data_IF_819201181119
#
_entry.id   IF_819201181119
#
_cell.length_a   1.000
_cell.length_b   1.000
_cell.length_c   1.000
_cell.angle_alpha   90.00
_cell.angle_beta   90.00
_cell.angle_gamma   90.00
#
_symmetry.space_group_name_H-M   'P 1'
#
loop_
_entity.id
_entity.type
_entity.pdbx_description
1 polymer ?
#
# COMPACT_ATOMS: atom_id res chain seq x y z
N UNK A 1 6.27 -2.47 -17.51
CA UNK A 1 6.59 -2.05 -16.08
C UNK A 1 5.77 -2.56 -14.91
N UNK A 2 5.92 -3.02 -14.13
CA UNK A 2 5.15 -3.10 -12.96
C UNK A 2 4.71 -2.35 -12.09
N UNK A 3 3.31 -1.86 -11.56
CA UNK A 3 3.06 -1.24 -11.06
C UNK A 3 2.57 -1.29 -9.76
N UNK A 4 3.16 -1.07 -8.65
CA UNK A 4 2.44 -1.67 -7.26
C UNK A 4 2.02 -0.22 -6.51
N UNK A 5 0.70 -0.48 -5.57
CA UNK A 5 0.36 0.16 -4.31
C UNK A 5 0.72 -0.25 -3.11
N UNK A 6 1.11 0.72 -2.28
CA UNK A 6 1.25 0.77 -0.48
C UNK A 6 0.02 1.73 -0.35
N UNK A 7 0.20 0.51 0.46
CA UNK A 7 -1.46 0.97 1.63
C UNK A 7 -0.47 1.06 3.09
N UNK A 8 -0.75 2.29 3.31
CA UNK A 8 -0.23 2.63 4.77
C UNK A 8 1.17 3.29 4.69
N UNK A 9 1.50 4.57 4.91
CA UNK A 9 2.88 5.41 5.24
C UNK A 9 3.26 5.66 6.42
N UNK A 10 2.10 5.55 7.05
CA UNK A 10 2.49 6.10 9.01
C UNK A 10 3.40 5.35 9.48
N UNK A 11 4.30 5.83 10.80
CA UNK A 11 5.19 4.89 11.78
C UNK A 11 4.27 3.68 11.71
N UNK A 12 2.86 3.47 12.34
CA UNK A 12 2.13 2.70 13.05
C UNK A 12 0.17 2.91 12.41
N UNK A 13 -0.21 2.14 13.20
CA UNK A 13 -2.61 2.06 12.12
C UNK A 13 -2.52 3.26 13.00
N UNK A 14 -3.42 3.60 12.45
CA UNK A 14 -4.55 4.72 13.60
C UNK A 14 -3.59 6.41 13.66
N UNK A 15 -2.33 6.36 13.31
CA UNK A 15 -1.95 8.08 13.71
C UNK A 15 -1.71 8.71 11.96
N UNK A 16 -1.54 9.81 12.58
CA UNK A 16 -0.60 10.79 11.49
C UNK A 16 0.84 10.36 11.17
N UNK A 17 1.28 10.61 12.57
CA UNK A 17 3.05 10.70 12.54
C UNK A 17 3.59 9.82 11.55
N UNK A 18 4.48 10.78 10.30
CA UNK A 18 5.34 9.89 9.99
C UNK A 18 6.63 9.71 9.83
N UNK A 19 6.82 10.21 10.83
CA UNK A 19 8.51 10.21 11.07
C UNK A 19 8.90 9.07 11.82
N UNK A 20 10.01 8.39 11.00
CA UNK A 20 10.64 6.96 11.53
C UNK A 20 10.22 5.91 11.24
N UNK A 21 9.14 6.51 10.02
CA UNK A 21 8.26 5.61 9.02
C UNK A 21 9.49 4.46 8.49
N UNK A 22 9.25 3.22 9.06
CA UNK A 22 10.06 1.80 7.99
C UNK A 22 9.28 1.99 6.58
N UNK A 23 8.21 2.66 6.52
CA UNK A 23 7.37 2.02 5.16
C UNK A 23 8.10 2.70 3.71
N UNK A 24 8.80 4.04 4.54
CA UNK A 24 9.52 5.20 3.55
C UNK A 24 10.90 4.22 2.74
N UNK A 25 11.52 2.92 3.72
CA UNK A 25 12.33 2.25 2.80
C UNK A 25 11.49 1.12 1.87
N UNK A 26 10.78 0.79 2.78
CA UNK A 26 9.47 -0.20 1.73
C UNK A 26 9.63 0.32 0.28
N UNK A 27 8.95 1.83 0.08
CA UNK A 27 8.69 2.75 -0.68
C UNK A 27 9.92 2.68 -1.81
N UNK A 28 10.86 3.73 -0.86
CA UNK A 28 12.22 3.68 -1.90
C UNK A 28 12.84 2.44 -2.13
N UNK A 29 13.10 1.04 -1.85
CA UNK A 29 13.77 -0.05 -2.15
C UNK A 29 12.48 -1.02 -3.63
N UNK A 30 11.12 -0.64 -3.69
CA UNK A 30 10.72 -0.67 -4.75
C UNK A 30 11.00 0.23 -5.87
N UNK A 31 11.24 1.74 -5.66
CA UNK A 31 11.59 2.05 -6.74
C UNK A 31 12.62 2.04 -7.43
N UNK A 32 13.94 1.60 -6.28
CA UNK A 32 15.35 0.88 -6.68
C UNK A 32 14.88 0.31 -7.62
N UNK A 33 14.06 -0.90 -7.99
CA UNK A 33 14.13 -2.06 -8.67
C UNK A 33 13.19 -1.58 -9.99
N UNK A 34 13.43 0.12 -10.34
CA UNK A 34 12.33 0.11 -11.28
C UNK A 34 11.12 0.08 -11.57
N UNK A 35 10.35 0.24 -10.03
CA UNK A 35 8.85 -0.04 -10.07
C UNK A 35 8.31 1.04 -10.06
N UNK A 36 6.97 1.32 -11.02
CA UNK A 36 6.14 2.42 -10.44
C UNK A 36 5.04 2.31 -9.39
N UNK A 37 5.70 3.05 -8.33
CA UNK A 37 5.22 2.85 -6.72
C UNK A 37 4.15 3.89 -6.52
N UNK A 38 2.70 3.59 -6.31
CA UNK A 38 1.70 4.52 -5.54
C UNK A 38 1.66 4.51 -4.20
N UNK A 39 1.62 5.45 -3.64
CA UNK A 39 1.36 5.11 -2.41
C UNK A 39 0.07 6.15 -1.70
N UNK A 40 -0.53 5.34 -0.45
CA UNK A 40 -1.80 6.00 -0.40
C UNK A 40 -2.03 5.57 1.16
N UNK A 41 -2.39 6.28 2.19
CA UNK A 41 -2.60 6.15 3.17
C UNK A 41 -3.55 7.72 3.52
N UNK A 42 -4.85 7.22 4.41
CA UNK A 42 -5.67 8.06 4.80
C UNK A 42 -5.58 8.97 5.74
N UNK A 43 -4.57 9.15 6.85
CA UNK A 43 -3.63 9.38 7.78
C UNK A 43 -2.45 10.44 7.67
N UNK A 44 -1.98 10.24 6.43
CA UNK A 44 -0.16 10.88 6.37
C UNK A 44 -0.88 12.33 5.56
N UNK A 45 0.03 13.31 5.52
CA UNK A 45 0.06 14.06 5.07
C UNK A 45 1.15 14.16 3.63
N UNK A 46 0.76 14.35 2.46
CA UNK A 46 1.43 14.63 1.40
C UNK A 46 2.73 15.34 1.02
N UNK A 47 2.38 16.42 1.52
CA UNK A 47 3.49 17.34 1.71
C UNK A 47 4.55 17.28 2.41
N UNK A 48 3.93 16.88 3.65
CA UNK A 48 4.90 15.90 5.00
C UNK A 48 5.80 15.00 4.39
N UNK A 49 5.16 13.83 3.84
CA UNK A 49 6.02 12.61 2.85
C UNK A 49 6.57 13.02 1.99
N UNK A 50 6.38 14.20 1.14
CA UNK A 50 7.32 14.61 -0.36
C UNK A 50 8.77 15.03 0.56
N UNK A 51 8.68 15.94 1.61
CA UNK A 51 9.54 16.56 2.42
C UNK A 51 10.58 15.97 2.72
N UNK A 52 9.80 14.96 3.79
CA UNK A 52 11.10 13.86 4.67
C UNK A 52 11.62 12.72 3.67
N UNK A 53 10.54 12.62 2.72
CA UNK A 53 11.15 11.04 2.06
C UNK A 53 11.05 11.42 0.63
N UNK A 54 10.74 12.40 -0.55
CA UNK A 54 10.68 12.34 -1.58
C UNK A 54 9.91 11.70 -2.77
N UNK A 55 8.55 11.89 -1.49
CA UNK A 55 7.63 11.41 -2.09
C UNK A 55 6.05 11.77 -1.95
N UNK A 56 5.21 11.42 -2.24
CA UNK A 56 3.95 11.93 -2.25
C UNK A 56 2.39 10.87 -1.72
N UNK A 57 1.40 10.92 -1.42
CA UNK A 57 0.57 9.93 -1.96
C UNK A 57 -0.14 10.37 -3.45
N UNK A 58 -0.67 9.30 -4.03
CA UNK A 58 -1.19 9.13 -5.01
C UNK A 58 -2.90 9.88 -4.98
N UNK A 59 -3.35 10.61 -5.63
CA UNK A 59 -4.40 11.18 -5.73
C UNK A 59 -5.56 10.44 -6.30
N UNK A 60 -5.09 9.20 -6.47
CA UNK A 60 -6.17 8.58 -7.09
C UNK A 60 -5.69 7.06 -6.89
N UNK A 61 -6.47 6.07 -7.11
CA UNK A 61 -6.30 4.40 -6.80
C UNK A 61 -6.57 4.32 -8.22
N UNK A 62 -5.86 3.43 -9.36
CA UNK A 62 -6.04 3.17 -10.71
C UNK A 62 -6.19 1.84 -10.29
N UNK A 63 -7.26 1.17 -11.38
CA UNK A 63 -7.63 -0.18 -11.86
C UNK A 63 -6.75 -1.25 -12.06
N UNK A 64 -5.00 -0.95 -12.12
CA UNK A 64 -4.09 -2.26 -13.03
C UNK A 64 -2.78 -2.55 -12.33
N UNK A 65 -2.80 -2.19 -11.16
CA UNK A 65 -1.84 -2.60 -9.87
C UNK A 65 -1.63 -4.45 -10.79
N UNK A 66 -0.25 -4.36 -10.60
CA UNK A 66 0.21 -5.84 -10.52
C UNK A 66 0.72 -6.50 -9.09
N UNK A 67 0.81 -5.15 -8.06
CA UNK A 67 0.79 -6.10 -6.62
C UNK A 67 0.06 -4.76 -6.10
N UNK A 68 -0.40 -5.14 -4.51
CA UNK A 68 -0.74 -4.44 -3.59
C UNK A 68 0.07 -4.72 -2.20
N UNK A 69 0.67 -4.03 -1.65
CA UNK A 69 1.52 -4.05 -0.13
C UNK A 69 0.63 -3.31 0.47
N UNK A 70 0.22 -3.66 1.65
CA UNK A 70 -0.49 -3.62 3.18
C UNK A 70 0.59 -3.26 4.05
N UNK A 71 1.14 -2.38 4.22
CA UNK A 71 2.33 -2.03 5.65
C UNK A 71 2.13 -1.06 6.81
N UNK A 72 0.74 -0.53 6.29
CA UNK A 72 0.09 -0.13 7.74
C UNK A 72 -1.21 -0.53 7.88
N UNK A 73 -1.87 -1.10 8.91
CA UNK A 73 -3.07 -1.89 8.64
C UNK A 73 -4.26 -0.82 9.70
N UNK A 74 -4.61 0.35 8.54
CA UNK A 74 -5.31 1.80 9.20
C UNK A 74 -7.07 0.80 9.72
N UNK A 75 -7.60 1.85 10.09
CA UNK A 75 -9.54 1.03 10.39
C UNK A 75 -9.92 1.11 9.35
N UNK A 76 -9.33 2.62 8.30
CA UNK A 76 -10.31 3.00 7.35
C UNK A 76 -10.18 1.61 6.33
N UNK A 77 -9.01 0.86 5.84
CA UNK A 77 -8.95 -0.57 5.57
C UNK A 77 -9.10 -1.36 5.49
N UNK A 78 -10.47 -1.52 6.59
CA UNK A 78 -11.29 -2.90 7.04
C UNK A 78 -12.29 -2.91 6.08
N UNK A 79 -12.63 -1.48 5.66
CA UNK A 79 -14.16 -1.82 4.75
C UNK A 79 -13.52 -2.00 3.27
N UNK A 80 -12.30 -2.67 3.66
CA UNK A 80 -11.89 -3.15 1.92
C UNK A 80 -12.33 -4.75 2.02
N UNK A 81 -12.52 -5.00 1.00
CA UNK A 81 -12.72 -6.60 0.19
C UNK A 81 -12.34 -7.38 -0.85
N UNK A 82 -12.45 -8.65 -1.34
CA UNK A 82 -11.69 -9.41 -1.89
C UNK A 82 -11.88 -9.02 -3.61
N UNK A 83 -13.48 -8.24 -3.68
CA UNK A 83 -14.11 -7.30 -4.52
C UNK A 83 -13.14 -6.29 -4.59
N UNK A 84 -13.12 -5.38 -3.46
CA UNK A 84 -12.16 -4.27 -3.73
C UNK A 84 -10.89 -4.45 -4.09
N UNK A 85 -10.36 -5.35 -4.09
CA UNK A 85 -8.55 -5.65 -4.48
C UNK A 85 -9.01 -5.79 -5.84
N UNK A 86 -10.18 -7.09 -6.31
CA UNK A 86 -10.05 -7.51 -7.26
C UNK A 86 -10.19 -6.08 -8.52
N UNK A 87 -10.96 -5.31 -7.95
CA UNK A 87 -11.21 -4.18 -8.62
C UNK A 87 -10.37 -2.65 -9.25
N UNK A 88 -9.30 -3.00 -8.06
CA UNK A 88 -7.83 -2.46 -8.29
C UNK A 88 -6.51 -2.85 -9.14
N UNK A 89 -6.92 -4.14 -9.20
CA UNK A 89 -5.57 -5.02 -9.50
C UNK A 89 -6.02 -5.76 -10.78
N UNK A 90 -5.32 -5.84 -11.37
CA UNK A 90 -4.92 -6.92 -13.08
C UNK A 90 -4.91 -8.36 -12.39
N UNK A 91 -5.70 -9.34 -12.94
CA UNK A 91 -6.48 -11.19 -12.32
C UNK A 91 -5.30 -11.59 -12.01
N UNK A 92 -3.75 -11.29 -12.31
CA UNK A 92 -2.86 -12.17 -11.64
C UNK A 92 -1.82 -11.67 -10.72
N UNK A 93 -2.42 -10.40 -9.81
CA UNK A 93 -1.64 -8.98 -9.20
C UNK A 93 -1.66 -10.04 -7.55
N UNK A 94 -0.14 -9.45 -7.08
CA UNK A 94 0.02 -10.32 -5.63
C UNK A 94 -0.99 -9.03 -4.48
N UNK A 95 -1.64 -9.40 -3.43
CA UNK A 95 -1.67 -9.34 -2.25
C UNK A 95 -0.74 -9.49 -1.30
N UNK A 96 0.20 -8.28 -0.86
CA UNK A 96 0.93 -8.79 0.29
C UNK A 96 0.58 -8.36 1.29
N UNK A 97 0.05 -8.96 2.11
CA UNK A 97 -0.45 -8.27 4.18
C UNK A 97 0.71 -8.39 4.95
N UNK A 98 1.32 -7.16 5.70
CA UNK A 98 2.29 -7.79 6.10
C UNK A 98 1.89 -8.18 7.42
N UNK A 99 0.58 -7.39 7.89
CA UNK A 99 0.04 -8.58 9.29
C UNK A 99 -1.07 -8.93 9.24
N UNK A 100 -1.68 -9.58 8.18
CA UNK A 100 -2.25 -10.45 7.47
C UNK A 100 -3.97 -10.13 8.32
N UNK A 101 -4.12 -8.59 8.00
CA UNK A 101 -5.30 -7.79 8.42
C UNK A 101 -6.69 -9.01 7.33
N UNK A 102 -6.25 -9.35 6.05
CA UNK A 102 -7.30 -10.33 5.23
C UNK A 102 -6.65 -11.93 5.21
N UNK A 103 -6.03 -12.01 6.19
CA UNK A 103 -5.88 -13.74 6.01
C UNK A 103 -7.32 -14.39 5.89
N UNK A 104 -7.29 -15.50 5.18
CA UNK A 104 -8.66 -15.96 4.80
C UNK A 104 -9.87 -15.37 4.42
N UNK A 105 -9.28 -14.13 3.75
CA UNK A 105 -10.36 -13.19 2.95
C UNK A 105 -10.00 -12.32 1.95
N UNK A 106 -9.02 -12.89 1.02
CA UNK A 106 -8.72 -12.56 -0.10
C UNK A 106 -8.33 -13.96 -0.78
N UNK A 107 -9.56 -14.20 -1.95
CA UNK A 107 -9.49 -15.56 -2.91
C UNK A 107 -9.05 -15.38 -4.33
N UNK A 108 -9.75 -13.87 -4.60
CA UNK A 108 -9.22 -13.60 -5.92
C UNK A 108 -8.53 -12.82 -6.55
N UNK A 109 -7.04 -13.21 -5.92
CA UNK A 109 -5.50 -12.93 -5.76
C UNK A 109 -4.73 -13.62 -5.14
N UNK A 110 -3.57 -13.92 -5.96
CA UNK A 110 -2.67 -14.55 -4.64
C UNK A 110 -2.04 -13.96 -3.67
N UNK A 111 -2.46 -14.06 -2.40
CA UNK A 111 -2.20 -13.27 -1.03
C UNK A 111 -1.45 -14.00 -0.29
N UNK A 112 -0.86 -13.27 -0.01
CA UNK A 112 0.74 -13.43 0.84
C UNK A 112 0.54 -12.81 2.45
N UNK A 113 1.14 -13.45 3.53
CA UNK A 113 1.26 -12.64 4.67
C UNK A 113 2.33 -13.94 5.56
N UNK A 114 3.04 -12.58 6.21
CA UNK A 114 3.76 -13.70 7.43
C UNK A 114 3.13 -14.30 8.30
#
# INVERSE_FOLDING_TARGET
EAKVLVLGATFKENVTDIRNSKVADVVNNLKEYHLNVHVSDPLADSEELHHEYGFGLTANIDADYDAVVITVPHHQFKAFDDAYFASITKSGAIIADLKGMYRGKISSRKYWSF
#
